data_IF_264831722020
#
_entry.id   IF_264831722020
#
_cell.length_a   1.000
_cell.length_b   1.000
_cell.length_c   1.000
_cell.angle_alpha   90.00
_cell.angle_beta   90.00
_cell.angle_gamma   90.00
#
_symmetry.space_group_name_H-M   'P 1'
#
loop_
_entity.id
_entity.type
_entity.pdbx_description
1 polymer ?
#
# COMPACT_ATOMS: atom_id res chain seq x y z
N UNK A 1 -22.19 18.29 37.49
CA UNK A 1 -21.21 16.90 37.22
C UNK A 1 -21.14 16.38 36.28
N UNK A 2 -22.42 15.89 35.55
CA UNK A 2 -22.53 15.35 34.38
C UNK A 2 -21.57 15.85 33.22
N UNK A 3 -21.52 17.24 32.71
CA UNK A 3 -20.83 18.00 31.85
C UNK A 3 -19.03 18.00 31.64
N UNK A 4 -19.03 17.89 32.69
CA UNK A 4 -17.05 17.16 33.41
C UNK A 4 -17.15 15.60 33.24
N UNK A 5 -18.15 14.92 33.37
CA UNK A 5 -17.39 13.27 32.90
C UNK A 5 -18.08 13.11 31.44
N UNK A 6 -18.74 13.51 30.87
CA UNK A 6 -18.89 13.64 29.28
C UNK A 6 -17.52 14.49 28.88
N UNK A 7 -16.96 15.42 29.26
CA UNK A 7 -15.61 16.05 28.65
C UNK A 7 -14.10 15.01 28.82
N UNK A 8 -14.46 14.18 30.44
CA UNK A 8 -13.04 13.64 30.29
C UNK A 8 -13.43 12.23 29.61
N UNK A 9 -14.44 11.77 29.26
CA UNK A 9 -15.14 11.10 28.43
C UNK A 9 -14.24 11.29 26.69
N UNK A 10 -14.61 11.94 26.29
CA UNK A 10 -14.91 12.80 25.24
C UNK A 10 -12.70 12.96 24.87
N UNK A 11 -11.97 13.57 26.01
CA UNK A 11 -10.75 13.34 26.06
C UNK A 11 -10.21 12.30 25.84
N UNK A 12 -10.56 11.12 26.57
CA UNK A 12 -9.77 9.69 27.36
C UNK A 12 -9.85 8.92 25.46
N UNK A 13 -11.43 9.08 24.91
CA UNK A 13 -11.48 8.34 23.60
C UNK A 13 -10.51 9.24 22.87
N UNK A 14 -10.29 10.43 22.43
CA UNK A 14 -9.48 11.40 21.48
C UNK A 14 -8.15 10.75 21.56
N UNK A 15 -7.36 10.22 23.13
CA UNK A 15 -6.00 10.48 22.95
C UNK A 15 -6.05 9.35 22.83
N UNK A 16 -6.90 8.00 22.63
CA UNK A 16 -6.88 6.68 22.44
C UNK A 16 -6.79 6.23 20.99
N UNK A 17 -7.75 6.73 20.42
CA UNK A 17 -8.13 6.91 18.83
C UNK A 17 -6.84 7.06 17.89
N UNK A 18 -6.26 7.84 17.92
CA UNK A 18 -5.53 8.57 17.04
C UNK A 18 -4.17 7.36 16.57
N UNK A 19 -3.81 5.72 17.11
CA UNK A 19 -3.08 5.32 16.83
C UNK A 19 -3.32 4.18 15.80
N UNK A 20 -4.31 4.04 15.45
CA UNK A 20 -5.09 2.99 14.10
C UNK A 20 -4.41 3.54 13.09
N UNK A 21 -3.21 2.61 12.84
CA UNK A 21 -2.42 3.09 11.35
C UNK A 21 -3.67 1.65 10.61
N UNK A 22 -4.23 1.70 9.75
CA UNK A 22 -5.18 1.13 8.80
C UNK A 22 -4.24 0.86 7.83
N UNK A 23 -3.87 -0.33 7.23
CA UNK A 23 -3.43 -0.86 6.21
C UNK A 23 -3.99 -0.21 4.92
N UNK A 24 -2.94 -0.05 4.07
CA UNK A 24 -3.54 0.71 2.20
C UNK A 24 -3.44 -0.23 1.50
N UNK A 25 -4.41 -0.12 0.49
CA UNK A 25 -4.10 -1.32 -0.48
C UNK A 25 -4.14 -0.27 -1.49
N UNK A 26 -3.11 -0.11 -2.58
CA UNK A 26 -2.00 -0.29 -3.55
C UNK A 26 -2.22 -1.13 -4.45
N UNK A 27 -3.04 -0.50 -6.04
CA UNK A 27 -3.36 -1.21 -7.37
C UNK A 27 -2.16 -0.68 -7.81
N UNK A 28 -1.63 -1.48 -8.42
CA UNK A 28 -0.06 -1.59 -9.19
C UNK A 28 -0.89 -0.91 -10.68
N UNK A 29 -0.04 0.02 -10.80
CA UNK A 29 0.07 0.76 -12.00
C UNK A 29 -1.27 2.12 -12.03
N UNK A 30 -2.37 2.02 -11.12
CA UNK A 30 -3.50 2.80 -10.92
C UNK A 30 -4.35 2.74 -12.12
N UNK A 31 -4.65 3.73 -13.28
CA UNK A 31 -5.75 3.73 -13.87
C UNK A 31 -5.05 2.85 -15.34
N UNK A 32 -3.58 2.97 -14.72
CA UNK A 32 -2.58 2.52 -16.28
C UNK A 32 -2.64 0.58 -16.40
N UNK A 33 -3.05 0.29 -15.08
CA UNK A 33 -2.84 -1.53 -14.60
C UNK A 33 -1.83 -1.49 -14.99
N UNK A 34 -2.27 -3.10 -14.60
CA UNK A 34 -0.76 -4.02 -14.90
C UNK A 34 -0.73 -4.15 -16.55
N UNK A 35 -0.67 -3.44 -17.64
CA UNK A 35 -0.80 -3.90 -18.95
C UNK A 35 0.85 -3.83 -19.91
N UNK A 36 1.84 -3.52 -19.03
CA UNK A 36 3.14 -3.51 -19.45
C UNK A 36 3.94 -2.20 -20.49
N UNK A 37 3.07 -1.43 -20.71
CA UNK A 37 3.70 -0.30 -21.00
C UNK A 37 3.59 0.68 -20.54
N UNK A 38 3.30 0.86 -19.04
CA UNK A 38 3.46 1.95 -17.80
C UNK A 38 4.85 2.21 -17.06
N UNK A 39 5.75 2.82 -17.12
CA UNK A 39 6.61 2.84 -15.93
C UNK A 39 6.49 2.61 -14.47
N UNK A 40 6.38 1.22 -14.53
CA UNK A 40 5.98 1.10 -13.00
C UNK A 40 7.04 1.85 -11.96
N UNK A 41 8.34 2.13 -12.22
CA UNK A 41 9.12 2.46 -11.15
C UNK A 41 8.95 3.77 -10.69
N UNK A 42 8.28 4.87 -11.85
CA UNK A 42 7.72 5.71 -11.48
C UNK A 42 6.20 6.11 -11.28
N UNK A 43 5.68 4.63 -11.09
CA UNK A 43 4.66 4.48 -10.04
C UNK A 43 5.03 4.25 -8.74
N UNK A 44 5.69 3.06 -8.42
CA UNK A 44 6.17 3.01 -7.15
C UNK A 44 7.02 4.15 -6.10
N UNK A 45 7.46 5.28 -6.90
CA UNK A 45 8.59 5.91 -6.68
C UNK A 45 7.46 7.78 -6.23
N UNK A 46 6.18 6.94 -6.79
CA UNK A 46 5.25 8.56 -6.17
C UNK A 46 4.19 7.62 -4.82
N UNK A 47 4.28 6.54 -4.74
CA UNK A 47 4.08 5.78 -3.62
C UNK A 47 4.70 5.76 -1.79
N UNK A 48 4.42 5.92 -0.85
CA UNK A 48 5.11 5.57 0.03
C UNK A 48 4.32 3.81 1.21
N UNK A 49 4.98 3.20 0.87
CA UNK A 49 4.89 1.85 1.26
C UNK A 49 5.25 1.17 2.53
N UNK A 50 4.41 1.20 4.00
CA UNK A 50 4.18 0.49 5.07
C UNK A 50 4.06 -0.72 5.38
N UNK A 51 4.59 -1.34 6.17
CA UNK A 51 4.85 -2.87 6.72
C UNK A 51 2.73 -3.00 7.10
N UNK A 52 2.36 -3.94 6.68
CA UNK A 52 0.73 -4.36 6.81
C UNK A 52 0.02 -4.00 5.17
N UNK A 53 0.48 -2.71 4.70
CA UNK A 53 -0.16 -2.69 3.27
C UNK A 53 0.06 -3.87 2.37
N UNK A 54 -1.07 -3.65 1.33
CA UNK A 54 -1.32 -4.24 0.25
C UNK A 54 -1.15 -4.02 -1.06
N UNK A 55 -0.43 -4.89 -1.97
CA UNK A 55 -0.27 -5.09 -3.23
C UNK A 55 -1.36 -5.71 -4.03
N UNK A 56 -2.02 -4.86 -5.00
CA UNK A 56 -2.91 -5.53 -5.86
C UNK A 56 -2.77 -5.39 -7.43
N UNK A 57 -3.38 -6.17 -8.27
CA UNK A 57 -3.63 -6.39 -9.38
C UNK A 57 -4.86 -6.49 -10.11
N UNK A 58 -5.23 -4.96 -11.15
CA UNK A 58 -6.72 -5.53 -11.55
C UNK A 58 -7.41 -6.47 -12.50
N UNK A 59 -6.13 -7.39 -12.86
CA UNK A 59 -6.68 -8.34 -13.66
C UNK A 59 -7.44 -9.58 -13.41
N UNK A 60 -6.97 -10.48 -12.00
CA UNK A 60 -7.87 -11.22 -11.29
C UNK A 60 -8.45 -10.77 -10.17
N UNK A 61 -8.29 -9.69 -9.29
CA UNK A 61 -8.96 -9.99 -7.86
C UNK A 61 -7.93 -10.78 -6.89
N UNK A 62 -6.98 -11.44 -7.59
CA UNK A 62 -6.68 -12.71 -6.56
C UNK A 62 -5.57 -12.43 -6.36
N UNK A 63 -4.65 -11.89 -7.00
CA UNK A 63 -3.08 -11.76 -6.95
C UNK A 63 -3.05 -10.19 -6.20
N UNK A 64 -3.40 -10.74 -4.59
CA UNK A 64 -3.07 -8.98 -3.61
C UNK A 64 -1.47 -9.65 -2.69
N UNK A 65 -0.43 -9.14 -2.43
CA UNK A 65 0.29 -9.40 -1.67
C UNK A 65 0.20 -8.22 -0.49
N UNK A 66 0.13 -9.23 1.15
CA UNK A 66 0.60 -8.44 2.07
C UNK A 66 2.12 -8.32 1.67
N UNK A 67 2.42 -6.79 2.20
CA UNK A 67 3.58 -6.34 2.68
C UNK A 67 3.64 -6.41 4.36
N UNK A 68 4.76 -7.73 4.61
CA UNK A 68 4.46 -8.35 6.08
C UNK A 68 5.66 -7.97 6.63
N UNK A 69 6.61 -7.08 6.45
CA UNK A 69 8.07 -6.79 6.46
C UNK A 69 8.76 -5.93 5.75
N UNK A 70 9.22 -4.50 6.90
CA UNK A 70 10.35 -3.74 6.00
C UNK A 70 11.60 -4.73 5.21
N UNK A 71 11.53 -3.31 4.16
CA UNK A 71 12.60 -4.10 3.21
C UNK A 71 11.87 -3.44 1.49
N UNK A 72 13.05 -3.77 0.77
CA UNK A 72 12.96 -3.88 -0.71
C UNK A 72 12.40 -4.77 -1.36
N UNK A 73 11.23 -4.87 -1.81
CA UNK A 73 10.43 -5.76 -2.60
C UNK A 73 10.66 -5.53 -4.04
N UNK A 74 11.01 -6.38 -4.84
CA UNK A 74 11.67 -6.86 -6.35
C UNK A 74 10.53 -7.48 -6.46
N UNK A 75 9.78 -6.53 -7.71
CA UNK A 75 8.47 -7.62 -8.88
C UNK A 75 9.27 -7.70 -10.07
N UNK A 76 9.28 -8.87 -10.45
CA UNK A 76 9.78 -9.09 -11.50
C UNK A 76 8.81 -9.94 -12.68
N UNK A 77 9.49 -9.54 -13.89
CA UNK A 77 8.41 -10.39 -14.83
C UNK A 77 8.66 -11.96 -15.03
N UNK A 78 7.77 -12.50 -15.57
CA UNK A 78 7.96 -14.08 -15.60
C UNK A 78 8.24 -14.37 -17.03
N UNK A 79 7.21 -13.70 -17.70
CA UNK A 79 6.75 -14.44 -19.43
C UNK A 79 7.03 -13.18 -20.20
N UNK A 80 7.51 -11.84 -19.87
CA UNK A 80 7.50 -11.04 -20.72
C UNK A 80 8.56 -9.85 -20.66
N UNK A 81 9.33 -10.29 -20.46
CA UNK A 81 10.87 -9.92 -19.69
C UNK A 81 11.91 -9.28 -20.82
N UNK A 82 11.56 -9.68 -22.59
CA UNK A 82 12.28 -9.18 -22.78
C UNK A 82 11.67 -7.86 -24.17
N UNK A 83 10.67 -7.89 -23.87
CA UNK A 83 9.72 -7.16 -24.77
C UNK A 83 9.70 -5.94 -24.08
N UNK A 84 9.11 -5.77 -22.58
CA UNK A 84 9.08 -4.37 -21.51
C UNK A 84 9.94 -4.35 -20.38
N UNK A 85 10.90 -4.67 -20.59
CA UNK A 85 11.50 -4.36 -19.07
C UNK A 85 10.83 -3.70 -18.25
N UNK A 86 9.91 -4.99 -17.59
CA UNK A 86 9.19 -4.55 -17.03
C UNK A 86 9.67 -4.78 -14.72
N UNK A 87 10.38 -4.51 -14.63
CA UNK A 87 11.50 -4.75 -13.21
C UNK A 87 11.12 -3.37 -12.99
N UNK A 88 10.61 -3.47 -11.68
CA UNK A 88 10.37 -2.19 -10.53
C UNK A 88 10.31 -3.17 -9.07
N UNK A 89 10.81 -2.04 -8.10
CA UNK A 89 10.96 -2.12 -6.92
C UNK A 89 10.12 -1.19 -6.05
N UNK A 90 9.69 -1.97 -4.76
CA UNK A 90 9.11 -0.72 -4.14
C UNK A 90 10.52 -0.98 -2.58
N UNK A 91 10.59 0.23 -1.83
CA UNK A 91 10.80 0.31 -0.39
C UNK A 91 10.04 0.58 0.74
N UNK A 92 9.62 -0.70 1.55
CA UNK A 92 8.35 -0.40 2.80
C UNK A 92 9.69 -0.11 3.83
N UNK A 93 8.82 1.01 4.23
CA UNK A 93 9.51 1.54 5.96
C UNK A 93 8.33 0.84 6.88
#
# INVERSE_FOLDING_TARGET
MARVTTALVVIAFSVVFPSMVLATEYVVGDDLGWDGTANYQAWADDHAFHVGDVLSVYDSGNDALTLSVAGTYYFLCGYHCDTLQQTFFIVVG
#
